data_IF_202741794098
#
_entry.id   IF_202741794098
#
_cell.length_a   1.000
_cell.length_b   1.000
_cell.length_c   1.000
_cell.angle_alpha   90.00
_cell.angle_beta   90.00
_cell.angle_gamma   90.00
#
_symmetry.space_group_name_H-M   'P 1'
#
loop_
_entity.id
_entity.type
_entity.pdbx_description
1 polymer ?
#
# COMPACT_ATOMS: atom_id res chain seq x y z
N UNK A 1 12.47 -5.08 -42.01
CA UNK A 1 11.53 -4.26 -41.77
C UNK A 1 11.97 -3.62 -40.61
N UNK A 2 11.90 -2.12 -40.37
CA UNK A 2 11.50 -1.65 -39.30
C UNK A 2 10.61 -1.59 -38.30
N UNK A 3 10.97 -2.13 -37.15
CA UNK A 3 9.50 -2.18 -36.16
C UNK A 3 8.96 -0.72 -35.92
N UNK A 4 7.60 -0.54 -36.24
CA UNK A 4 7.01 0.73 -36.64
C UNK A 4 7.44 1.15 -35.22
N UNK A 5 7.63 2.59 -34.74
CA UNK A 5 7.63 3.21 -33.65
C UNK A 5 6.92 2.70 -32.14
N UNK A 6 5.11 2.53 -32.75
CA UNK A 6 4.15 2.17 -32.15
C UNK A 6 4.30 0.77 -31.36
N UNK A 7 5.09 -0.09 -31.73
CA UNK A 7 5.22 -1.30 -31.28
C UNK A 7 5.94 -1.10 -29.82
N UNK A 8 6.87 0.34 -29.92
CA UNK A 8 7.78 0.60 -28.52
C UNK A 8 6.57 0.78 -27.41
N UNK A 9 5.88 1.65 -27.65
CA UNK A 9 5.12 2.43 -26.99
C UNK A 9 3.92 1.29 -26.36
N UNK A 10 3.71 -0.32 -26.67
CA UNK A 10 2.23 -0.43 -26.65
C UNK A 10 2.85 -1.38 -25.57
N UNK A 11 1.49 -1.78 -24.48
CA UNK A 11 1.70 -2.43 -23.67
C UNK A 11 2.05 -1.89 -22.37
N UNK A 12 2.76 -2.29 -21.28
CA UNK A 12 2.87 -0.91 -20.46
C UNK A 12 4.35 -0.27 -20.52
N UNK A 13 5.09 -0.54 -21.78
CA UNK A 13 6.29 0.32 -21.51
C UNK A 13 6.30 1.57 -21.98
N UNK A 14 4.84 1.71 -22.86
CA UNK A 14 4.58 3.19 -23.32
C UNK A 14 4.94 4.33 -21.70
N UNK A 15 4.34 3.35 -20.50
CA UNK A 15 4.20 4.56 -19.45
C UNK A 15 5.89 4.27 -18.57
N UNK A 16 6.59 3.87 -19.03
CA UNK A 16 7.94 3.37 -18.47
C UNK A 16 8.74 4.84 -19.51
N UNK A 17 8.08 4.70 -21.04
CA UNK A 17 9.24 5.66 -22.04
C UNK A 17 9.04 7.32 -21.54
N UNK A 18 7.52 7.52 -21.02
CA UNK A 18 6.99 8.67 -20.76
C UNK A 18 7.45 9.22 -19.70
N UNK A 19 7.77 8.32 -18.32
CA UNK A 19 8.14 9.19 -17.46
C UNK A 19 9.35 9.29 -17.20
N UNK A 20 10.30 8.38 -17.87
CA UNK A 20 11.35 8.78 -18.44
C UNK A 20 11.50 10.35 -19.16
N UNK A 21 10.98 9.89 -19.88
CA UNK A 21 10.67 11.46 -20.86
C UNK A 21 10.46 12.97 -20.08
N UNK A 22 9.49 12.77 -19.17
CA UNK A 22 8.94 13.62 -18.24
C UNK A 22 10.33 13.84 -17.40
N UNK A 23 10.72 12.75 -16.68
CA UNK A 23 12.25 13.12 -15.82
C UNK A 23 13.03 13.83 -16.50
N UNK A 24 13.10 13.89 -17.66
CA UNK A 24 14.38 14.23 -18.65
C UNK A 24 13.99 15.92 -18.75
N UNK A 25 12.85 16.26 -19.23
CA UNK A 25 12.03 17.78 -19.45
C UNK A 25 12.49 18.43 -17.37
N UNK A 26 12.03 17.56 -16.72
CA UNK A 26 12.29 18.48 -14.90
C UNK A 26 13.74 18.13 -15.12
N UNK A 27 14.94 17.73 -15.93
CA UNK A 27 16.05 18.10 -15.98
C UNK A 27 16.83 19.40 -16.59
N UNK A 28 15.85 19.89 -17.81
CA UNK A 28 15.80 20.54 -18.19
C UNK A 28 16.40 20.71 -19.77
N UNK A 29 15.89 19.21 -20.26
CA UNK A 29 16.89 18.79 -21.72
C UNK A 29 15.28 19.10 -22.32
N UNK A 30 14.93 19.35 -23.61
CA UNK A 30 13.71 19.88 -24.35
C UNK A 30 13.33 18.83 -25.19
N UNK A 31 11.79 18.79 -25.68
CA UNK A 31 11.52 18.12 -26.34
C UNK A 31 12.07 18.04 -27.45
N UNK A 32 12.36 19.01 -27.91
CA UNK A 32 13.19 19.03 -29.29
C UNK A 32 15.00 18.33 -28.92
N UNK A 33 15.58 18.94 -28.29
CA UNK A 33 16.58 18.03 -27.92
C UNK A 33 16.44 16.35 -27.59
N UNK A 34 14.95 15.61 -26.97
CA UNK A 34 14.94 14.61 -27.04
C UNK A 34 15.00 13.86 -28.37
N UNK A 35 13.95 14.23 -29.33
CA UNK A 35 13.66 14.08 -30.72
C UNK A 35 15.65 14.07 -31.41
N UNK A 36 15.98 15.19 -31.41
CA UNK A 36 17.21 14.80 -32.31
C UNK A 36 18.45 14.55 -31.81
N UNK A 37 18.67 14.72 -30.47
CA UNK A 37 19.66 14.93 -29.56
C UNK A 37 20.72 13.88 -29.41
N UNK A 38 20.25 12.09 -30.14
CA UNK A 38 20.74 11.80 -29.85
C UNK A 38 21.27 10.62 -28.81
N UNK A 39 20.47 10.82 -27.78
CA UNK A 39 21.21 10.30 -26.45
C UNK A 39 20.98 8.72 -26.12
N UNK A 40 21.49 8.55 -24.82
CA UNK A 40 21.72 6.93 -24.43
C UNK A 40 20.98 6.98 -23.01
N UNK A 41 20.18 6.18 -22.55
CA UNK A 41 19.60 7.13 -21.69
C UNK A 41 19.29 6.01 -20.78
N UNK A 42 20.14 5.21 -19.47
CA UNK A 42 19.99 3.94 -19.08
C UNK A 42 19.30 4.78 -17.77
N UNK A 43 18.09 3.62 -17.40
CA UNK A 43 17.05 3.82 -16.63
C UNK A 43 17.61 2.75 -15.34
N UNK A 44 16.17 3.11 -14.33
CA UNK A 44 16.89 2.56 -12.92
C UNK A 44 15.68 1.28 -13.06
N UNK A 45 14.87 0.98 -13.48
CA UNK A 45 13.78 0.64 -13.97
C UNK A 45 14.79 -1.15 -14.13
N UNK A 46 14.31 -2.43 -12.97
CA UNK A 46 14.67 -3.32 -13.04
C UNK A 46 13.93 -4.27 -13.48
N UNK A 47 14.43 -5.71 -14.64
CA UNK A 47 13.52 -6.30 -15.36
C UNK A 47 12.60 -7.30 -14.78
N UNK A 48 13.37 -7.70 -14.06
CA UNK A 48 12.32 -8.56 -13.27
C UNK A 48 11.47 -8.16 -12.24
N UNK A 49 11.95 -7.08 -11.95
CA UNK A 49 10.76 -6.17 -10.58
C UNK A 49 10.02 -5.79 -11.67
N UNK A 50 9.70 -4.97 -12.90
CA UNK A 50 8.73 -4.52 -13.73
C UNK A 50 7.94 -5.86 -14.23
N UNK A 51 8.74 -6.84 -14.63
CA UNK A 51 7.75 -8.05 -14.63
C UNK A 51 6.72 -8.86 -13.94
N UNK A 52 7.65 -8.43 -12.76
CA UNK A 52 6.53 -8.95 -11.26
C UNK A 52 5.45 -8.01 -10.79
N UNK A 53 5.76 -6.63 -11.00
CA UNK A 53 4.49 -5.57 -11.10
C UNK A 53 3.68 -5.66 -11.73
N UNK A 54 3.50 -6.26 -13.31
CA UNK A 54 2.74 -6.35 -14.29
C UNK A 54 2.10 -7.52 -13.90
N UNK A 55 2.60 -9.04 -13.60
CA UNK A 55 1.82 -10.38 -13.42
C UNK A 55 1.41 -9.81 -12.26
N UNK A 56 1.81 -9.66 -10.37
CA UNK A 56 0.96 -9.29 -9.79
C UNK A 56 -0.12 -8.41 -10.03
N UNK A 57 -0.58 -6.96 -10.32
CA UNK A 57 -1.50 -6.44 -11.04
C UNK A 57 -2.39 -7.30 -11.96
N UNK A 58 -2.31 -8.07 -13.17
CA UNK A 58 -2.92 -9.14 -13.63
C UNK A 58 -3.82 -10.38 -12.96
N UNK A 59 -2.49 -10.94 -12.12
CA UNK A 59 -3.10 -11.69 -11.34
C UNK A 59 -4.25 -11.84 -10.43
N UNK A 60 -4.24 -10.30 -9.72
CA UNK A 60 -4.85 -9.67 -8.93
C UNK A 60 -6.76 -10.06 -9.22
N UNK A 61 -6.88 -10.56 -10.73
CA UNK A 61 -7.95 -10.83 -11.16
C UNK A 61 -9.03 -9.74 -11.35
N UNK A 62 -8.74 -8.04 -10.93
CA UNK A 62 -9.69 -7.47 -11.42
C UNK A 62 -8.79 -6.27 -12.14
N UNK A 63 -7.52 -6.16 -12.88
CA UNK A 63 -7.56 -5.52 -14.05
C UNK A 63 -7.67 -5.22 -14.92
N UNK A 64 -9.13 -5.67 -15.47
CA UNK A 64 -9.67 -5.46 -16.37
C UNK A 64 -10.79 -4.92 -15.97
N UNK A 65 -11.19 -4.73 -15.10
CA UNK A 65 -12.63 -4.10 -14.17
C UNK A 65 -12.62 -2.52 -14.99
N UNK A 66 -14.03 -2.45 -16.01
CA UNK A 66 -14.08 -1.05 -16.39
C UNK A 66 -13.84 0.18 -15.38
N UNK A 67 -13.03 1.30 -15.79
CA UNK A 67 -13.54 2.75 -15.05
C UNK A 67 -12.21 1.80 -14.17
N UNK A 68 -11.61 0.78 -13.27
CA UNK A 68 -10.89 0.59 -12.48
C UNK A 68 -9.30 1.12 -12.91
N UNK A 69 -8.52 1.59 -11.82
CA UNK A 69 -7.50 2.28 -12.36
C UNK A 69 -6.03 1.16 -11.12
N UNK A 70 -5.45 0.94 -11.42
CA UNK A 70 -4.50 0.24 -10.85
C UNK A 70 -2.99 1.02 -10.73
N UNK A 71 -2.72 1.83 -9.50
CA UNK A 71 -0.77 2.41 -9.62
C UNK A 71 -0.19 1.18 -8.92
N UNK A 72 0.90 1.03 -9.56
CA UNK A 72 2.13 0.62 -8.44
C UNK A 72 3.46 1.12 -8.58
N UNK A 73 3.95 1.67 -7.40
CA UNK A 73 5.51 2.35 -7.99
C UNK A 73 6.67 1.78 -6.71
N UNK A 74 7.48 1.32 -7.17
CA UNK A 74 8.48 0.74 -6.32
C UNK A 74 9.79 1.44 -6.19
N UNK A 75 10.51 1.72 -4.93
CA UNK A 75 11.44 2.45 -5.03
C UNK A 75 12.71 1.99 -4.16
N UNK A 76 13.74 2.09 -4.50
CA UNK A 76 14.85 1.78 -3.44
C UNK A 76 15.30 2.90 -2.72
N UNK A 77 15.25 2.22 -0.99
CA UNK A 77 14.82 3.24 0.24
C UNK A 77 16.02 4.03 -0.16
N UNK A 78 17.44 3.70 -0.25
CA UNK A 78 18.81 4.41 -0.02
C UNK A 78 18.94 5.19 -1.54
N UNK A 79 18.56 4.75 -2.70
CA UNK A 79 19.03 5.53 -3.65
C UNK A 79 17.58 6.55 -4.64
N UNK A 80 16.44 5.52 -4.05
CA UNK A 80 15.77 6.58 -5.34
C UNK A 80 15.13 6.01 -6.44
N UNK A 81 16.16 5.19 -6.57
CA UNK A 81 15.88 4.49 -7.79
C UNK A 81 14.04 3.71 -7.92
N UNK A 82 13.29 4.42 -8.93
CA UNK A 82 12.21 3.80 -9.51
C UNK A 82 12.87 2.12 -9.99
N UNK A 83 12.34 1.39 -9.25
CA UNK A 83 12.55 -0.30 -10.04
C UNK A 83 11.80 -1.50 -10.87
N UNK A 84 10.65 -0.56 -10.92
CA UNK A 84 9.28 -0.68 -11.01
C UNK A 84 8.53 0.04 -10.89
N UNK A 85 7.41 0.35 -12.23
CA UNK A 85 6.34 0.97 -12.20
C UNK A 85 5.06 0.12 -12.99
N UNK A 86 3.63 0.24 -12.19
CA UNK A 86 2.65 -0.05 -13.30
C UNK A 86 1.68 1.13 -13.39
N UNK A 87 2.00 1.78 -14.98
CA UNK A 87 0.85 2.63 -15.10
C UNK A 87 -0.68 2.38 -15.98
N UNK A 88 -0.72 1.26 -16.12
CA UNK A 88 -1.74 0.70 -17.04
C UNK A 88 -1.31 -0.40 -17.96
N UNK A 89 -2.32 -0.99 -18.12
CA UNK A 89 -2.15 -2.36 -18.92
C UNK A 89 -1.85 -1.94 -20.74
N UNK A 90 -2.05 -1.10 -21.07
CA UNK A 90 -2.01 -0.89 -22.53
C UNK A 90 -1.98 0.97 -22.32
N UNK A 91 -0.44 1.30 -22.83
CA UNK A 91 -0.55 3.26 -23.09
C UNK A 91 -0.96 3.40 -24.37
N UNK A 92 -1.19 2.29 -25.40
CA UNK A 92 -1.74 3.05 -26.54
C UNK A 92 -3.56 3.40 -26.34
N UNK A 93 -3.69 2.23 -25.37
CA UNK A 93 -5.48 2.59 -24.96
C UNK A 93 -5.65 3.94 -24.09
N UNK A 94 -4.68 4.18 -23.40
CA UNK A 94 -4.87 4.85 -21.98
C UNK A 94 -3.74 5.53 -21.80
N UNK A 95 -2.90 6.81 -22.07
CA UNK A 95 -1.89 7.16 -21.57
C UNK A 95 -1.46 8.23 -20.61
N UNK A 96 -2.63 8.29 -19.77
CA UNK A 96 -2.66 8.72 -18.12
C UNK A 96 -2.04 7.51 -17.39
N UNK A 97 -0.71 7.82 -17.12
CA UNK A 97 -0.30 7.02 -16.41
C UNK A 97 -0.86 6.59 -15.07
N UNK A 98 -1.07 5.32 -14.04
CA UNK A 98 -1.79 5.02 -13.24
C UNK A 98 -0.75 5.55 -11.74
N UNK A 99 0.74 5.44 -11.84
CA UNK A 99 1.81 5.03 -11.04
C UNK A 99 2.06 6.82 -10.87
N UNK A 100 2.55 7.35 -11.68
CA UNK A 100 3.03 9.45 -11.49
C UNK A 100 1.92 10.08 -11.96
N UNK A 101 0.98 10.12 -12.75
CA UNK A 101 -0.15 11.34 -13.04
C UNK A 101 -1.65 10.41 -12.48
N UNK A 102 -2.17 9.51 -12.45
CA UNK A 102 -3.51 9.25 -11.51
C UNK A 102 -3.11 9.40 -9.89
N UNK A 103 -3.76 10.47 -9.42
CA UNK A 103 -4.08 10.55 -7.78
C UNK A 103 -5.53 9.69 -7.46
N UNK A 104 -5.37 9.44 -6.21
CA UNK A 104 -6.23 9.42 -5.30
C UNK A 104 -6.23 9.73 -4.21
N UNK A 105 -7.63 9.88 -3.26
CA UNK A 105 -7.15 10.63 -1.85
C UNK A 105 -6.61 9.13 -0.97
N UNK A 106 -5.51 9.65 -0.46
CA UNK A 106 -4.44 9.04 0.08
C UNK A 106 -5.04 8.05 1.48
N UNK A 107 -6.18 8.65 2.21
CA UNK A 107 -7.17 7.78 3.10
C UNK A 107 -5.89 7.52 4.35
N UNK A 108 -5.96 7.00 4.91
CA UNK A 108 -5.57 6.06 6.24
C UNK A 108 -3.61 6.23 5.74
N UNK A 109 -3.32 6.37 4.56
CA UNK A 109 -1.86 6.21 4.32
C UNK A 109 -1.14 7.30 4.74
N UNK A 110 -2.08 8.01 5.49
CA UNK A 110 -1.52 9.83 5.43
C UNK A 110 -1.14 9.50 6.85
N UNK A 111 -1.79 8.79 7.88
CA UNK A 111 -1.28 8.68 8.98
C UNK A 111 0.04 8.25 9.61
N UNK A 112 0.63 8.06 9.19
CA UNK A 112 2.24 8.11 9.48
C UNK A 112 2.85 9.11 9.10
N UNK A 113 2.96 10.39 8.72
CA UNK A 113 2.97 11.93 9.09
C UNK A 113 2.68 12.45 9.79
N UNK A 114 0.95 12.03 10.62
CA UNK A 114 1.23 12.59 11.91
C UNK A 114 1.77 11.91 12.99
N UNK A 115 1.78 10.59 13.05
CA UNK A 115 2.81 9.67 14.10
C UNK A 115 4.38 10.69 14.06
N UNK A 116 5.04 10.87 12.99
CA UNK A 116 6.34 11.84 13.00
C UNK A 116 6.07 12.89 13.44
N UNK A 117 5.32 13.49 13.06
CA UNK A 117 5.21 14.98 13.70
C UNK A 117 4.76 14.88 15.35
N UNK A 118 4.10 13.71 15.96
CA UNK A 118 3.30 13.42 16.96
C UNK A 118 4.84 13.07 17.61
N UNK A 119 5.53 12.39 17.49
CA UNK A 119 7.06 12.00 18.05
C UNK A 119 7.78 12.97 18.21
N UNK A 120 8.49 13.77 17.53
CA UNK A 120 9.02 15.28 17.40
C UNK A 120 8.34 16.22 18.29
N UNK A 121 7.07 15.86 18.70
CA UNK A 121 6.06 16.45 20.03
C UNK A 121 6.49 15.70 20.93
N UNK A 122 7.25 14.61 21.13
CA UNK A 122 7.13 14.06 22.56
C UNK A 122 6.23 13.09 22.88
N UNK A 123 4.71 12.46 21.96
CA UNK A 123 4.06 11.89 21.78
C UNK A 123 4.61 10.54 21.35
N UNK A 124 4.65 9.50 22.56
CA UNK A 124 4.98 7.91 22.28
C UNK A 124 3.79 6.95 21.90
N UNK A 125 3.99 6.04 21.58
CA UNK A 125 3.23 4.81 21.27
C UNK A 125 2.76 4.77 22.17
N UNK A 126 2.99 4.17 23.52
CA UNK A 126 2.40 4.37 24.76
C UNK A 126 1.27 5.32 25.35
N UNK A 127 1.06 6.34 24.75
CA UNK A 127 0.00 7.25 25.09
C UNK A 127 -1.03 6.72 25.19
N UNK A 128 -1.91 7.58 25.71
CA UNK A 128 -3.48 6.54 26.14
C UNK A 128 -4.48 7.65 25.49
N UNK A 129 -5.25 7.11 24.67
CA UNK A 129 -6.16 8.24 23.85
C UNK A 129 -7.10 7.56 23.60
N UNK A 130 -8.40 7.80 23.69
CA UNK A 130 -10.01 8.12 23.59
C UNK A 130 -10.14 7.97 22.17
N UNK A 131 -10.51 6.25 21.65
CA UNK A 131 -11.30 5.47 20.26
C UNK A 131 -12.58 5.20 19.90
N UNK A 132 -12.91 6.10 21.26
CA UNK A 132 -14.74 5.82 21.01
C UNK A 132 -15.35 6.52 19.72
N UNK A 133 -16.51 5.60 19.07
CA UNK A 133 -16.87 6.25 17.73
C UNK A 133 -18.52 5.68 18.05
N UNK A 134 -19.33 6.70 17.68
CA UNK A 134 -18.91 7.87 16.80
C UNK A 134 -18.50 9.21 18.11
N UNK A 135 -17.47 10.12 17.38
CA UNK A 135 -17.25 11.07 18.19
C UNK A 135 -17.52 12.23 17.44
N UNK A 136 -17.47 13.98 18.42
CA UNK A 136 -17.43 14.97 17.19
C UNK A 136 -15.92 15.66 18.00
N UNK A 137 -15.05 15.56 16.97
CA UNK A 137 -14.02 16.24 17.52
C UNK A 137 -13.80 17.71 16.66
N UNK A 138 -13.07 18.77 16.92
CA UNK A 138 -13.34 19.86 16.59
C UNK A 138 -14.28 20.49 15.54
N UNK A 139 -15.46 20.01 16.16
CA UNK A 139 -17.00 20.28 15.30
C UNK A 139 -16.54 19.00 14.09
N UNK A 140 -15.88 18.34 13.92
CA UNK A 140 -15.91 17.46 12.88
C UNK A 140 -16.71 15.96 13.18
N UNK A 141 -17.94 15.29 12.52
CA UNK A 141 -18.58 14.42 13.41
C UNK A 141 -17.89 13.45 12.74
N UNK A 142 -17.04 12.08 13.34
CA UNK A 142 -16.24 11.09 13.08
C UNK A 142 -16.92 10.02 13.36
N UNK A 143 -16.49 8.56 12.65
CA UNK A 143 -16.45 7.25 12.60
C UNK A 143 -15.34 6.83 12.50
N UNK A 144 -15.03 5.59 13.43
CA UNK A 144 -13.61 4.11 12.52
C UNK A 144 -14.91 3.49 11.97
N UNK A 145 -13.99 3.24 11.18
CA UNK A 145 -14.37 2.34 10.43
C UNK A 145 -15.30 0.81 11.06
N UNK A 146 -16.47 0.60 10.35
CA UNK A 146 -17.37 -0.32 10.94
C UNK A 146 -17.82 0.31 11.94
N UNK A 147 -17.78 1.80 12.04
CA UNK A 147 -18.00 2.46 13.24
C UNK A 147 -17.68 1.54 15.18
N UNK A 148 -16.53 1.14 14.73
CA UNK A 148 -15.97 0.25 15.98
C UNK A 148 -15.74 1.24 17.21
N UNK A 149 -16.53 1.06 18.21
CA UNK A 149 -15.28 1.99 19.54
C UNK A 149 -14.63 1.02 20.23
N UNK A 150 -13.44 1.80 20.39
CA UNK A 150 -12.18 1.15 21.20
C UNK A 150 -11.98 1.39 22.50
N UNK A 151 -13.22 2.66 22.71
CA UNK A 151 -12.64 2.99 24.36
C UNK A 151 -10.95 3.52 24.48
N UNK A 152 -10.61 3.82 25.56
CA UNK A 152 -9.05 4.23 25.77
C UNK A 152 -8.27 3.04 25.09
N UNK A 153 -7.42 3.38 24.44
CA UNK A 153 -6.37 2.61 23.66
C UNK A 153 -4.78 3.40 23.64
N UNK A 154 -3.88 2.76 23.43
CA UNK A 154 -2.70 2.94 23.02
C UNK A 154 -2.62 3.77 21.95
N UNK A 155 -1.37 4.71 21.16
CA UNK A 155 -1.14 5.25 20.31
C UNK A 155 -1.04 4.15 18.96
N UNK A 156 0.17 3.24 19.84
CA UNK A 156 0.42 1.70 19.40
C UNK A 156 -0.79 1.20 18.57
N UNK A 157 -2.15 0.38 19.54
CA UNK A 157 -3.07 0.14 19.64
C UNK A 157 -4.14 0.96 18.11
N UNK A 158 -4.10 1.92 18.50
CA UNK A 158 -4.77 2.90 17.21
C UNK A 158 -4.20 3.25 16.04
N UNK A 159 -2.76 2.89 15.90
CA UNK A 159 -2.26 2.55 14.82
C UNK A 159 -2.61 1.58 13.93
N UNK A 160 -2.16 0.59 14.68
CA UNK A 160 -2.57 -1.07 14.18
C UNK A 160 -4.25 -1.29 13.60
N UNK A 161 -4.68 -0.71 14.41
CA UNK A 161 -6.05 -0.45 14.09
C UNK A 161 -6.52 0.44 13.11
N UNK A 162 -6.15 1.53 13.18
CA UNK A 162 -6.38 2.38 12.10
C UNK A 162 -7.39 3.53 12.80
N UNK A 163 -7.51 4.18 13.59
CA UNK A 163 -8.90 4.09 14.37
C UNK A 163 -8.77 5.93 14.32
N UNK A 164 -9.54 6.23 13.36
CA UNK A 164 -9.71 7.80 12.75
C UNK A 164 -9.85 8.83 14.51
N UNK A 165 -10.78 8.46 14.93
CA UNK A 165 -10.91 9.26 15.82
C UNK A 165 -9.49 10.02 16.89
N UNK A 166 -9.03 8.69 16.76
CA UNK A 166 -7.44 9.28 17.72
C UNK A 166 -6.47 9.74 16.85
N UNK A 167 -6.44 9.42 15.62
CA UNK A 167 -5.13 10.13 14.83
C UNK A 167 -6.52 11.78 14.80
N UNK A 168 -7.34 11.66 14.64
CA UNK A 168 -7.73 13.64 14.47
C UNK A 168 -7.63 14.05 15.41
N UNK A 169 -7.83 13.41 16.55
CA UNK A 169 -7.99 14.25 17.97
C UNK A 169 -5.71 14.60 18.09
N UNK A 170 -4.91 13.70 17.85
CA UNK A 170 -3.53 13.77 18.20
C UNK A 170 -3.38 15.00 16.91
N UNK A 171 -4.05 14.26 16.25
CA UNK A 171 -3.34 16.11 14.92
C UNK A 171 -3.75 17.20 15.29
N UNK A 172 -5.03 17.73 15.95
CA UNK A 172 -5.47 18.33 16.44
C UNK A 172 -4.41 19.16 17.52
N UNK A 173 -3.92 18.04 18.38
CA UNK A 173 -3.02 18.77 19.24
C UNK A 173 -1.40 19.12 19.19
N UNK A 174 -1.41 18.09 18.28
CA UNK A 174 0.12 18.54 17.60
C UNK A 174 0.42 19.43 16.53
N UNK A 175 -0.59 19.63 16.11
CA UNK A 175 -1.14 21.01 15.35
C UNK A 175 -0.68 20.46 13.65
N UNK A 176 -1.88 21.08 13.14
CA UNK A 176 -2.38 20.22 11.75
C UNK A 176 -0.92 21.12 10.45
N UNK A 177 -0.26 21.96 10.72
CA UNK A 177 0.54 22.62 10.09
C UNK A 177 1.73 21.82 10.32
N UNK A 178 2.30 21.17 11.42
CA UNK A 178 3.40 20.29 11.24
C UNK A 178 2.94 18.89 10.92
N UNK A 179 1.79 18.06 11.02
CA UNK A 179 1.31 16.86 10.21
C UNK A 179 1.29 17.69 8.49
N UNK A 180 1.28 18.49 7.84
CA UNK A 180 1.40 18.62 6.57
C UNK A 180 2.71 19.22 6.58
N UNK A 181 3.27 19.88 7.21
CA UNK A 181 5.11 19.80 7.08
C UNK A 181 5.73 18.50 6.83
N UNK A 182 5.15 17.52 8.13
CA UNK A 182 5.70 16.18 8.08
C UNK A 182 5.40 15.57 6.61
N UNK A 183 4.66 15.98 6.10
CA UNK A 183 4.47 15.03 4.54
C UNK A 183 5.32 15.50 3.74
N UNK A 184 5.37 16.89 3.82
CA UNK A 184 6.42 17.83 2.20
C UNK A 184 7.74 16.94 2.79
N UNK A 185 7.84 17.37 3.65
CA UNK A 185 9.81 16.87 4.54
C UNK A 185 9.88 15.13 3.93
N UNK A 186 8.69 14.40 4.09
CA UNK A 186 8.75 12.92 3.86
C UNK A 186 9.10 12.80 2.07
N UNK A 187 8.56 14.03 1.69
CA UNK A 187 8.52 13.85 -0.23
C UNK A 187 7.63 13.85 -0.45
N UNK A 188 5.92 14.05 -0.03
CA UNK A 188 4.83 14.30 -0.28
C UNK A 188 4.65 16.15 -1.43
N UNK A 189 4.88 15.62 -2.56
CA UNK A 189 4.57 17.34 -3.16
C UNK A 189 4.19 17.97 -2.35
N UNK A 190 4.31 19.60 -2.19
CA UNK A 190 3.67 20.58 -1.21
C UNK A 190 2.41 21.31 -2.33
N UNK A 191 2.76 20.93 -3.34
CA UNK A 191 1.39 21.33 -4.31
C UNK A 191 -0.01 20.24 -4.73
N UNK A 192 0.42 19.01 -3.49
CA UNK A 192 -0.71 17.85 -4.04
C UNK A 192 -1.90 18.31 -3.47
N UNK A 193 -2.83 18.12 -4.54
CA UNK A 193 -4.39 18.43 -4.94
C UNK A 193 -5.04 18.39 -3.04
N UNK A 194 -5.64 18.87 -1.96
CA UNK A 194 -6.38 18.35 -1.05
C UNK A 194 -5.02 18.35 0.24
N UNK A 195 -4.02 18.39 -0.28
CA UNK A 195 -3.16 18.95 1.07
C UNK A 195 -2.61 19.86 1.42
N UNK A 196 -3.80 19.93 2.87
CA UNK A 196 -4.16 21.47 3.19
C UNK A 196 -3.91 21.05 5.01
N UNK A 197 -3.86 21.80 5.61
CA UNK A 197 -3.51 22.24 7.25
C UNK A 197 -5.08 22.28 7.71
N UNK A 198 -5.35 21.14 8.12
CA UNK A 198 -6.89 20.70 8.80
C UNK A 198 -6.97 19.61 9.68
N UNK A 199 -7.67 19.05 10.72
CA UNK A 199 -7.31 17.88 11.35
C UNK A 199 -7.79 17.00 10.27
N UNK A 200 -8.46 16.85 9.24
CA UNK A 200 -8.80 15.66 8.69
C UNK A 200 -8.15 15.46 7.36
N UNK A 201 -6.82 16.27 7.31
CA UNK A 201 -5.68 16.05 6.50
C UNK A 201 -5.18 14.40 7.29
N UNK A 202 -5.18 14.09 8.01
CA UNK A 202 -4.62 13.14 9.15
C UNK A 202 -5.59 11.81 8.44
N UNK A 203 -6.74 12.02 8.06
CA UNK A 203 -7.36 10.57 7.40
C UNK A 203 -7.47 10.61 5.61
N UNK A 204 -6.40 11.34 5.19
CA UNK A 204 -5.82 11.73 3.41
C UNK A 204 -6.67 12.19 2.85
N UNK A 205 -7.17 13.65 2.91
CA UNK A 205 -7.52 14.78 2.16
C UNK A 205 -6.91 14.72 0.76
N UNK A 206 -5.72 14.63 0.66
CA UNK A 206 -4.76 14.86 0.15
C UNK A 206 -4.98 14.08 -1.31
N UNK A 207 -4.06 13.80 -2.47
CA UNK A 207 -4.30 12.75 -3.37
C UNK A 207 -3.64 13.14 -4.15
N UNK A 208 -2.30 12.51 -3.74
CA UNK A 208 -1.03 11.87 -4.01
C UNK A 208 -0.89 11.04 -5.20
N UNK A 209 0.04 10.83 -5.95
CA UNK A 209 -0.13 9.83 -7.17
C UNK A 209 0.87 8.19 -5.94
N UNK A 210 0.97 6.96 -6.61
CA UNK A 210 1.88 6.11 -5.79
C UNK A 210 3.48 6.51 -6.02
N UNK A 211 3.84 7.19 -6.83
CA UNK A 211 5.16 7.32 -6.87
C UNK A 211 5.47 8.04 -6.01
N UNK A 212 4.89 9.24 -5.14
CA UNK A 212 4.66 10.12 -4.28
C UNK A 212 4.75 9.66 -2.81
N UNK A 213 3.82 8.49 -2.75
CA UNK A 213 3.88 7.91 -1.54
C UNK A 213 5.14 6.82 -1.45
N UNK A 214 4.97 5.95 -2.63
CA UNK A 214 6.69 5.36 -2.38
C UNK A 214 7.68 6.16 -1.61
N UNK A 215 8.16 6.99 -2.55
CA UNK A 215 9.41 7.84 -2.32
C UNK A 215 8.88 8.41 -0.85
N UNK A 216 8.24 9.21 -0.23
CA UNK A 216 7.80 9.89 1.03
C UNK A 216 7.74 8.73 2.38
N UNK A 217 7.11 7.06 1.89
CA UNK A 217 7.66 5.83 2.52
C UNK A 217 9.14 5.61 2.63
N UNK A 218 9.52 5.50 1.54
CA UNK A 218 11.31 5.54 1.38
C UNK A 218 11.79 5.85 1.99
N UNK A 219 11.38 7.10 2.94
CA UNK A 219 12.25 7.72 3.94
C UNK A 219 11.86 7.36 5.07
N UNK A 220 10.86 6.88 5.68
CA UNK A 220 10.49 6.17 6.60
C UNK A 220 11.62 5.14 6.70
N UNK A 221 11.90 4.41 5.76
CA UNK A 221 12.74 3.12 5.30
C UNK A 221 13.78 3.30 5.82
N UNK A 222 14.28 4.61 4.92
CA UNK A 222 15.83 4.98 5.24
C UNK A 222 16.07 5.93 6.36
N UNK A 223 15.42 5.42 7.59
CA UNK A 223 15.46 6.24 8.95
C UNK A 223 16.15 7.60 9.12
N UNK A 224 14.88 7.96 8.05
CA UNK A 224 14.47 9.64 8.28
C UNK A 224 15.33 10.27 6.87
N UNK A 225 16.09 9.96 5.79
CA UNK A 225 17.01 9.95 5.32
C UNK A 225 15.54 9.69 3.86
N UNK A 226 15.52 11.10 3.38
CA UNK A 226 15.30 11.52 1.78
C UNK A 226 15.51 11.35 0.48
N UNK A 227 15.68 10.47 -0.69
CA UNK A 227 16.10 10.35 -1.11
C UNK A 227 14.83 10.92 -2.56
N UNK A 228 15.33 11.36 -3.41
CA UNK A 228 14.13 11.54 -4.50
C UNK A 228 14.07 10.79 -5.73
N UNK A 229 12.60 9.69 -5.97
CA UNK A 229 12.83 9.10 -6.45
C UNK A 229 12.86 9.45 -8.00
N UNK A 230 13.74 8.59 -8.56
CA UNK A 230 14.15 8.59 -10.14
C UNK A 230 14.38 7.65 -11.01
N UNK A 231 13.64 7.98 -12.37
CA UNK A 231 13.30 6.88 -12.97
C UNK A 231 15.10 6.97 -13.87
N UNK A 232 16.22 7.67 -14.26
CA UNK A 232 17.15 7.93 -15.10
C UNK A 232 18.40 7.24 -14.06
N UNK A 233 19.30 6.44 -14.77
CA UNK A 233 20.41 6.27 -13.92
C UNK A 233 21.53 7.19 -14.44
N UNK A 234 21.81 6.95 -15.99
CA UNK A 234 22.70 7.95 -17.12
C UNK A 234 21.87 8.15 -17.85
N UNK A 235 22.49 9.63 -18.11
CA UNK A 235 22.65 10.20 -19.52
C UNK A 235 23.72 10.23 -20.55
N UNK A 236 23.73 10.05 -21.59
CA UNK A 236 24.95 10.31 -21.96
C UNK A 236 24.37 10.79 -23.67
N UNK A 237 25.64 11.23 -24.25
CA UNK A 237 25.50 11.97 -25.72
C UNK A 237 26.77 12.14 -26.50
N UNK A 238 26.63 11.53 -27.43
CA UNK A 238 27.94 11.49 -28.52
C UNK A 238 29.17 10.61 -27.73
N UNK A 239 28.89 9.46 -26.89
CA UNK A 239 29.77 8.82 -26.05
C UNK A 239 30.74 9.71 -24.62
N UNK A 240 29.38 10.90 -24.73
CA UNK A 240 29.98 11.39 -23.43
C UNK A 240 29.09 11.40 -22.37
N UNK A 241 28.74 11.17 -20.81
CA UNK A 241 28.25 10.96 -19.79
C UNK A 241 27.76 12.13 -19.18
N UNK A 242 26.69 13.23 -19.66
CA UNK A 242 26.23 14.44 -19.37
C UNK A 242 25.40 14.18 -17.64
N UNK A 243 25.34 13.41 -17.00
CA UNK A 243 24.40 12.72 -15.60
C UNK A 243 24.49 11.27 -15.33
N UNK A 244 25.01 11.21 -14.59
CA UNK A 244 25.21 9.65 -13.58
C UNK A 244 24.29 10.24 -12.36
N UNK A 245 23.78 8.65 -11.68
CA UNK A 245 22.93 8.85 -10.55
C UNK A 245 24.19 9.02 -9.28
N UNK A 246 23.91 10.01 -8.59
CA UNK A 246 24.49 10.32 -7.39
C UNK A 246 23.69 10.64 -6.11
N UNK A 247 22.91 9.88 -5.50
CA UNK A 247 21.91 10.04 -4.75
C UNK A 247 22.07 11.02 -3.99
N UNK A 248 21.56 12.07 -3.24
CA UNK A 248 21.49 13.50 -2.88
C UNK A 248 20.39 12.63 -1.53
N UNK A 249 21.20 13.00 -0.40
CA UNK A 249 20.44 12.30 1.10
C UNK A 249 20.02 13.59 1.91
N UNK A 250 18.58 14.35 2.29
CA UNK A 250 18.12 14.75 2.92
C UNK A 250 17.63 14.31 4.11
N UNK A 251 18.04 15.23 5.28
CA UNK A 251 18.04 14.63 6.29
C UNK A 251 16.35 15.22 7.06
N UNK A 252 15.39 14.45 6.96
CA UNK A 252 13.57 14.87 6.95
C UNK A 252 13.21 14.80 8.84
N UNK A 253 13.96 13.20 8.99
CA UNK A 253 13.51 13.65 10.24
C UNK A 253 14.69 12.85 10.87
N UNK A 254 14.74 13.35 12.77
CA UNK A 254 15.86 12.65 13.70
C UNK A 254 15.93 11.21 13.29
N UNK A 255 16.67 9.96 13.50
CA UNK A 255 16.62 8.89 13.21
C UNK A 255 15.89 7.95 13.54
N UNK A 256 15.51 8.32 15.65
CA UNK A 256 15.10 7.94 16.63
C UNK A 256 13.32 8.08 15.97
N UNK A 257 12.74 9.02 15.43
CA UNK A 257 11.65 9.28 15.21
C UNK A 257 11.10 8.43 13.57
N UNK A 258 11.96 8.22 12.99
CA UNK A 258 11.63 7.24 11.69
C UNK A 258 11.77 5.50 11.96
N UNK A 259 12.63 5.67 13.33
CA UNK A 259 13.15 3.84 14.01
C UNK A 259 11.31 3.77 14.81
N UNK A 260 10.59 4.64 15.27
CA UNK A 260 9.67 4.74 16.22
C UNK A 260 8.40 4.78 14.88
N UNK A 261 8.29 5.12 14.13
CA UNK A 261 7.44 5.12 13.22
C UNK A 261 7.13 3.79 12.32
N UNK A 262 8.64 3.51 11.73
CA UNK A 262 8.98 1.84 11.62
C UNK A 262 8.64 1.13 12.70
N UNK A 263 8.57 1.06 13.75
CA UNK A 263 8.08 0.12 14.87
C UNK A 263 6.63 0.03 14.86
N UNK A 264 5.60 1.17 14.64
CA UNK A 264 4.45 1.15 14.82
C UNK A 264 4.10 0.85 13.36
N UNK A 265 4.78 0.80 12.22
CA UNK A 265 3.85 0.26 10.80
C UNK A 265 4.63 -0.87 10.81
N UNK A 266 5.66 -1.31 11.56
CA UNK A 266 6.00 -2.85 11.76
C UNK A 266 4.67 -3.54 12.27
N UNK A 267 4.24 -3.15 13.09
CA UNK A 267 2.83 -3.48 14.07
C UNK A 267 1.31 -3.55 13.21
N UNK A 268 1.55 -2.46 12.41
CA UNK A 268 0.31 -2.76 11.68
C UNK A 268 0.52 -3.67 10.47
N UNK A 269 1.29 -3.99 10.32
CA UNK A 269 1.42 -5.43 9.33
C UNK A 269 1.32 -6.71 10.36
N UNK A 270 1.86 -7.01 11.35
CA UNK A 270 2.46 -8.65 11.97
C UNK A 270 0.75 -8.13 12.79
N UNK A 271 0.14 -7.29 13.18
CA UNK A 271 -0.83 -7.42 14.22
C UNK A 271 -2.07 -6.71 14.03
N UNK A 272 -2.07 -5.75 12.75
CA UNK A 272 -3.51 -4.76 12.44
C UNK A 272 -3.52 -5.01 11.06
N UNK A 273 -4.31 -3.98 9.95
CA UNK A 273 -4.95 -4.08 8.99
C UNK A 273 -4.40 -4.14 7.97
N UNK A 274 -2.62 -4.34 7.99
CA UNK A 274 -1.94 -4.61 6.85
C UNK A 274 -1.29 -6.19 6.83
N UNK A 275 -2.02 -7.14 7.78
CA UNK A 275 -1.39 -8.62 8.12
C UNK A 275 -1.14 -9.25 6.62
N UNK A 276 -1.73 -8.79 5.73
CA UNK A 276 -1.71 -9.46 3.76
C UNK A 276 -0.04 -9.54 3.67
N UNK A 277 0.92 -8.65 3.86
CA UNK A 277 1.95 -7.99 3.58
C UNK A 277 2.83 -9.44 4.67
N UNK A 278 2.69 -9.94 5.33
CA UNK A 278 3.06 -11.10 6.10
C UNK A 278 3.94 -11.68 5.68
N UNK A 279 3.01 -12.08 4.02
CA UNK A 279 3.03 -12.96 3.04
C UNK A 279 4.81 -13.38 2.60
N UNK A 280 5.27 -11.72 2.36
CA UNK A 280 6.92 -11.97 1.89
C UNK A 280 7.76 -12.56 2.39
N UNK A 281 7.18 -12.95 4.00
CA UNK A 281 8.13 -13.70 4.90
C UNK A 281 9.32 -13.19 5.00
N UNK A 282 9.93 -11.76 5.55
CA UNK A 282 10.58 -11.12 5.44
C UNK A 282 10.07 -9.85 6.31
N UNK A 283 10.89 -9.45 7.56
CA UNK A 283 10.24 -7.73 8.36
C UNK A 283 9.78 -6.75 6.96
N UNK A 284 8.61 -6.50 7.41
CA UNK A 284 8.13 -5.04 6.68
C UNK A 284 7.07 -3.95 7.52
N UNK A 285 7.19 -3.64 6.71
CA UNK A 285 6.18 -2.21 7.56
C UNK A 285 4.91 -1.49 6.69
N UNK A 286 4.22 -1.00 7.05
CA UNK A 286 2.97 -0.44 5.82
C UNK A 286 1.82 -0.14 6.77
N UNK A 287 1.25 0.69 5.60
CA UNK A 287 0.08 1.11 6.30
C UNK A 287 -1.07 0.91 5.05
N UNK A 288 -2.49 0.20 5.26
CA UNK A 288 -3.50 0.22 4.53
C UNK A 288 -4.11 2.07 4.25
N UNK A 289 -5.15 1.97 3.25
CA UNK A 289 -5.55 3.32 3.10
C UNK A 289 -7.07 3.11 2.50
N UNK A 290 -7.83 3.27 2.99
CA UNK A 290 -9.46 3.19 2.55
C UNK A 290 -9.99 4.46 2.89
N UNK A 291 -10.38 5.13 2.10
CA UNK A 291 -11.49 6.50 2.20
C UNK A 291 -13.09 6.36 2.35
N UNK A 292 -13.63 7.09 2.47
CA UNK A 292 -15.23 7.42 2.91
C UNK A 292 -15.45 7.41 1.37
N UNK A 293 -16.96 6.70 1.26
CA UNK A 293 -18.02 5.94 0.44
C UNK A 293 -16.85 5.53 -0.38
N UNK A 294 -15.70 4.81 -0.07
CA UNK A 294 -14.69 3.72 -0.43
C UNK A 294 -14.74 4.23 -2.48
N UNK A 295 -13.68 5.66 -2.48
CA UNK A 295 -13.05 5.87 -3.51
C UNK A 295 -11.74 5.50 -3.92
N UNK A 296 -11.08 5.29 -3.44
CA UNK A 296 -10.10 5.20 -3.22
C UNK A 296 -9.01 3.51 -2.05
N UNK A 297 -8.52 2.73 -2.40
CA UNK A 297 -7.98 2.07 -1.60
C UNK A 297 -6.64 1.78 -2.33
N UNK A 298 -5.64 2.01 -0.94
CA UNK A 298 -4.50 1.93 -1.24
C UNK A 298 -3.55 0.69 0.05
N UNK A 299 -2.37 0.66 0.11
CA UNK A 299 -1.62 -0.34 0.61
C UNK A 299 -0.42 0.39 0.33
N UNK A 300 0.31 1.22 1.03
CA UNK A 300 2.10 1.39 1.20
C UNK A 300 2.67 0.74 1.64
N UNK A 301 3.86 -0.19 1.93
CA UNK A 301 4.37 -0.43 2.59
C UNK A 301 5.72 -0.94 2.28
N UNK A 302 7.14 -1.14 2.67
CA UNK A 302 8.41 -1.45 2.78
C UNK A 302 8.79 -2.30 3.40
N UNK A 303 9.96 -2.52 3.14
CA UNK A 303 11.36 -3.35 3.76
C UNK A 303 12.29 -2.27 3.95
N UNK A 304 13.32 -2.77 4.29
CA UNK A 304 14.88 -1.57 5.31
C UNK A 304 15.19 -1.02 3.70
N UNK A 305 15.43 -2.01 2.44
CA UNK A 305 15.09 -1.53 0.77
C UNK A 305 14.61 -1.33 -0.08
N UNK A 306 13.64 -1.53 0.41
CA UNK A 306 12.21 -1.42 -0.79
C UNK A 306 11.58 -0.66 -0.37
N UNK A 307 10.84 0.29 -1.11
CA UNK A 307 9.15 1.09 -0.37
C UNK A 307 8.11 0.66 -1.99
N UNK A 308 7.35 0.59 -1.22
CA UNK A 308 6.22 0.32 -2.54
C UNK A 308 4.79 0.74 -2.45
N UNK A 309 4.31 1.46 -3.39
CA UNK A 309 3.11 1.94 -3.13
C UNK A 309 2.05 1.28 -4.04
N UNK A 310 0.78 1.12 -3.65
CA UNK A 310 -0.30 0.49 -4.62
C UNK A 310 -1.32 1.04 -4.13
N UNK A 311 -2.34 1.49 -4.90
CA UNK A 311 -3.58 2.41 -5.15
C UNK A 311 -4.50 1.56 -6.12
N UNK A 312 -5.65 1.56 -5.59
CA UNK A 312 -6.90 1.43 -6.59
C UNK A 312 -8.01 2.65 -6.56
N UNK A 313 -8.54 3.21 -7.97
CA UNK A 313 -9.19 4.02 -7.95
C UNK A 313 -10.17 3.90 -8.67
N UNK A 314 -11.57 4.16 -9.26
CA UNK A 314 -12.46 4.06 -10.03
C UNK A 314 -13.51 4.99 -10.99
N UNK A 315 -12.93 5.18 -11.88
CA UNK A 315 -13.23 6.55 -12.95
C UNK A 315 -14.94 6.37 -13.66
N UNK A 316 -15.73 7.02 -13.77
CA UNK A 316 -16.87 6.90 -14.33
C UNK A 316 -16.22 7.73 -15.76
N UNK A 317 -17.32 7.18 -16.67
CA UNK A 317 -16.46 7.65 -18.46
C UNK A 317 -16.46 9.08 -18.72
N UNK A 318 -16.62 9.79 -17.74
CA UNK A 318 -16.55 11.43 -17.68
C UNK A 318 -15.09 11.93 -16.53
N UNK A 319 -14.05 10.91 -16.12
CA UNK A 319 -13.21 10.80 -15.90
C UNK A 319 -13.81 11.03 -14.06
N UNK A 320 -14.84 11.07 -13.65
CA UNK A 320 -15.02 11.50 -11.82
C UNK A 320 -14.90 10.26 -11.43
N UNK A 321 -14.32 10.41 -10.08
CA UNK A 321 -13.76 9.43 -9.14
C UNK A 321 -15.40 8.21 -8.48
N UNK A 322 -15.43 7.81 -9.01
CA UNK A 322 -16.69 7.19 -8.30
C UNK A 322 -16.00 5.79 -6.97
N UNK A 323 -17.10 5.13 -6.70
CA UNK A 323 -16.57 3.94 -5.57
C UNK A 323 -16.54 2.69 -6.05
N UNK A 324 -15.57 2.32 -5.45
CA UNK A 324 -14.90 0.95 -5.86
C UNK A 324 -15.76 -0.26 -5.25
N UNK A 325 -17.24 0.01 -4.91
CA UNK A 325 -17.97 -1.09 -4.46
C UNK A 325 -18.04 -1.88 -5.67
N UNK A 326 -18.45 -3.14 -5.23
CA UNK A 326 -18.62 -3.74 -6.68
C UNK A 326 -17.62 -4.71 -7.10
N UNK A 327 -16.18 -3.80 -6.98
CA UNK A 327 -14.99 -4.57 -7.90
C UNK A 327 -14.83 -6.19 -7.52
N UNK A 328 -14.51 -6.62 -8.48
CA UNK A 328 -14.26 -7.81 -8.35
C UNK A 328 -15.42 -8.74 -7.77
N UNK A 329 -16.60 -8.18 -7.92
CA UNK A 329 -17.94 -8.94 -7.57
C UNK A 329 -18.36 -8.99 -6.11
N UNK A 330 -17.63 -8.03 -5.33
CA UNK A 330 -17.50 -8.46 -3.65
C UNK A 330 -18.40 -7.07 -3.50
N UNK A 331 -18.18 -6.67 -2.45
CA UNK A 331 -18.47 -5.53 -1.31
C UNK A 331 -17.46 -4.04 -1.98
N UNK A 332 -17.62 -3.59 -0.56
CA UNK A 332 -15.91 -2.60 -0.40
C UNK A 332 -14.74 -3.09 -0.46
N UNK A 333 -13.66 -2.27 -1.44
CA UNK A 333 -12.67 -2.86 -1.32
C UNK A 333 -11.84 -1.60 -0.30
N UNK A 334 -10.99 -2.34 0.58
CA UNK A 334 -10.18 -1.76 1.83
C UNK A 334 -8.32 -2.39 1.25
N UNK A 335 -8.30 -1.43 1.67
CA UNK A 335 -6.45 -1.36 1.39
C UNK A 335 -5.58 -2.69 1.71
N UNK A 336 -6.56 -3.41 2.92
CA UNK A 336 -6.11 -5.02 3.32
C UNK A 336 -6.43 -5.77 2.51
N UNK A 337 -7.65 -5.64 1.14
CA UNK A 337 -7.80 -6.15 0.42
C UNK A 337 -6.60 -6.32 -0.99
N UNK A 338 -7.43 -6.30 -2.13
CA UNK A 338 -6.59 -6.25 -3.67
C UNK A 338 -5.01 -5.12 -3.37
N UNK A 339 -4.66 -3.94 -2.80
CA UNK A 339 -3.70 -3.18 -2.56
C UNK A 339 -2.81 -4.05 -2.33
N UNK A 340 -3.39 -4.78 -0.91
CA UNK A 340 -2.54 -5.07 -0.02
C UNK A 340 -2.05 -6.58 -0.76
N UNK A 341 -2.64 -7.18 -1.34
CA UNK A 341 -2.47 -8.39 -1.73
C UNK A 341 -1.17 -8.57 -2.99
N UNK A 342 -2.05 -7.69 -4.49
CA UNK A 342 -0.80 -6.82 -4.90
C UNK A 342 0.77 -6.98 -4.46
N UNK A 343 0.80 -5.97 -3.60
CA UNK A 343 1.67 -5.60 -2.89
C UNK A 343 2.53 -6.81 -2.32
N UNK A 344 1.98 -8.02 -1.57
CA UNK A 344 2.81 -8.87 -1.26
C UNK A 344 3.46 -9.82 -2.40
N UNK A 345 2.20 -10.09 -3.75
CA UNK A 345 2.31 -10.79 -5.19
C UNK A 345 4.06 -10.38 -5.23
N UNK A 346 3.92 -8.65 -5.41
CA UNK A 346 5.36 -7.38 -6.29
C UNK A 346 5.99 -8.05 -5.65
N UNK A 347 6.35 -7.52 -4.02
CA UNK A 347 7.63 -7.72 -2.93
C UNK A 347 7.80 -9.15 -2.80
N UNK A 348 7.12 -10.12 -2.65
CA UNK A 348 7.74 -11.44 -2.78
C UNK A 348 8.41 -11.74 -4.23
N UNK A 349 8.33 -11.58 -5.27
CA UNK A 349 8.86 -11.42 -6.89
C UNK A 349 10.17 -10.71 -6.56
N UNK A 350 9.93 -9.60 -7.01
CA UNK A 350 11.21 -8.16 -6.43
C UNK A 350 12.41 -8.52 -6.12
N UNK A 351 12.16 -9.17 -4.82
CA UNK A 351 12.55 -9.21 -3.50
C UNK A 351 13.37 -10.30 -3.44
N UNK A 352 13.21 -11.43 -4.06
CA UNK A 352 13.49 -13.19 -4.36
C UNK A 352 15.15 -13.07 -4.22
N UNK A 353 16.04 -12.57 -4.40
CA UNK A 353 17.04 -12.33 -4.62
C UNK A 353 17.84 -11.42 -4.15
N UNK A 354 16.76 -10.71 -2.97
CA UNK A 354 17.76 -9.86 -2.26
C UNK A 354 17.08 -10.60 -0.49
N UNK A 355 19.20 -10.15 0.03
CA UNK A 355 18.74 -10.70 1.49
C UNK A 355 17.74 -9.95 2.60
N UNK A 356 17.48 -10.84 3.32
CA UNK A 356 16.27 -10.30 4.61
C UNK A 356 17.52 -8.99 5.33
N UNK A 357 16.81 -7.99 5.29
CA UNK A 357 17.06 -7.00 6.47
C UNK A 357 16.46 -6.76 7.92
N UNK A 358 16.59 -6.41 8.62
CA UNK A 358 15.86 -6.05 10.02
C UNK A 358 16.01 -4.76 10.13
N UNK A 359 14.51 -3.88 10.18
CA UNK A 359 14.62 -2.30 10.79
C UNK A 359 15.17 -2.21 11.85
N UNK A 360 16.62 -1.54 12.41
CA UNK A 360 17.64 -0.95 12.71
C UNK A 360 16.58 -0.04 14.04
N UNK A 361 17.10 -0.25 15.20
CA UNK A 361 16.14 0.97 16.21
C UNK A 361 14.68 0.07 16.63
N UNK A 362 14.23 -0.85 15.95
CA UNK A 362 12.81 -1.11 16.81
C UNK A 362 12.58 -1.86 17.68
N UNK A 363 14.01 -2.77 18.26
CA UNK A 363 14.36 -3.31 19.65
C UNK A 363 13.85 -2.45 20.67
N UNK A 364 14.15 -0.83 20.64
CA UNK A 364 14.78 -0.47 21.75
C UNK A 364 13.21 0.02 21.90
N UNK A 365 12.17 -0.28 21.50
CA UNK A 365 10.64 0.37 21.53
C UNK A 365 9.92 -0.42 22.12
N UNK A 366 10.43 -2.05 21.91
CA UNK A 366 9.75 -3.26 22.34
C UNK A 366 10.38 -3.22 23.61
N UNK A 367 10.69 -2.65 24.76
CA UNK A 367 11.48 -3.56 25.87
C UNK A 367 10.45 -2.79 27.04
N UNK A 368 10.15 -2.01 27.20
CA UNK A 368 9.43 -1.25 28.17
C UNK A 368 8.31 -1.47 28.24
N UNK A 369 7.51 -2.40 27.57
CA UNK A 369 6.15 -2.91 28.13
C UNK A 369 6.35 -4.44 28.02
N UNK A 370 6.69 -5.24 28.91
CA UNK A 370 5.87 -6.33 28.80
C UNK A 370 5.96 -8.04 27.94
N UNK A 371 5.88 -7.96 26.48
CA UNK A 371 5.82 -8.54 25.37
C UNK A 371 6.75 -8.81 24.66
N UNK A 372 7.53 -9.52 25.20
CA UNK A 372 8.56 -10.47 25.18
C UNK A 372 7.92 -12.01 24.55
N UNK A 373 7.74 -11.70 23.16
CA UNK A 373 7.82 -12.70 22.34
C UNK A 373 7.95 -12.56 21.40
N UNK A 374 9.02 -12.16 20.01
CA UNK A 374 9.22 -12.43 19.19
C UNK A 374 10.11 -13.90 19.11
N UNK A 375 9.51 -15.07 19.07
CA UNK A 375 9.61 -16.43 18.52
C UNK A 375 9.84 -16.86 17.47
N UNK A 376 11.04 -16.40 16.90
CA UNK A 376 12.21 -17.60 16.43
C UNK A 376 11.65 -17.97 14.70
N UNK A 377 10.62 -17.12 13.66
CA UNK A 377 10.34 -17.16 12.33
C UNK A 377 11.25 -18.23 11.60
N UNK A 378 12.27 -19.35 12.35
CA UNK A 378 12.76 -20.25 11.07
C UNK A 378 11.86 -21.27 11.12
N UNK A 379 10.82 -21.33 11.36
CA UNK A 379 10.15 -22.80 10.48
C UNK A 379 8.67 -22.54 9.82
N UNK A 380 8.38 -22.21 9.15
CA UNK A 380 7.52 -21.48 8.33
C UNK A 380 7.46 -22.36 7.00
N UNK A 381 7.51 -24.23 7.10
CA UNK A 381 7.48 -25.01 5.89
C UNK A 381 6.74 -24.56 4.97
N UNK A 382 7.02 -23.67 3.92
CA UNK A 382 6.08 -23.45 2.37
C UNK A 382 5.19 -24.73 2.32
N UNK A 383 3.79 -24.43 1.93
CA UNK A 383 3.20 -25.34 1.81
C UNK A 383 3.27 -25.65 -0.14
N UNK A 384 3.44 -26.84 -0.39
CA UNK A 384 4.06 -27.57 -1.40
C UNK A 384 3.13 -28.01 -2.39
N UNK A 385 2.97 -27.08 -3.61
CA UNK A 385 1.99 -27.29 -4.39
C UNK A 385 1.94 -28.58 -5.00
N UNK A 386 0.45 -29.22 -5.26
CA UNK A 386 0.26 -30.73 -5.73
C UNK A 386 0.72 -30.75 -7.01
N UNK A 387 1.72 -31.37 -7.23
CA UNK A 387 2.46 -32.08 -8.41
C UNK A 387 1.31 -33.44 -8.81
N UNK A 388 0.76 -33.40 -9.72
CA UNK A 388 0.57 -34.17 -10.70
C UNK A 388 1.16 -35.29 -10.95
N UNK A 389 1.14 -36.69 -10.81
CA UNK A 389 2.00 -37.99 -11.47
C UNK A 389 1.05 -38.51 -11.57
N UNK A 390 1.02 -39.93 -12.34
CA UNK A 390 -0.19 -40.96 -12.59
C UNK A 390 0.04 -42.35 -11.73
N UNK A 391 -0.48 -42.82 -11.60
CA UNK A 391 -1.10 -44.48 -10.80
C UNK A 391 0.16 -45.25 -11.52
N UNK A 392 0.90 -46.10 -10.89
CA UNK A 392 0.38 -47.58 -11.08
C UNK A 392 0.48 -48.18 -9.79
N UNK A 393 -0.12 -49.36 -9.75
CA UNK A 393 -1.16 -49.96 -9.12
C UNK A 393 0.26 -51.21 -8.80
N UNK A 394 0.05 -51.96 -7.65
CA UNK A 394 0.24 -53.57 -7.26
C UNK A 394 -0.12 -53.80 -5.56
N UNK A 395 -0.77 -54.27 -5.67
CA UNK A 395 -1.45 -56.18 -5.02
C UNK A 395 -0.63 -55.96 -3.59
N UNK A 396 -1.24 -56.68 -2.19
CA UNK A 396 -1.00 -57.01 -1.47
C UNK A 396 -1.78 -56.83 -0.02
N UNK A 397 -2.68 -57.44 0.13
CA UNK A 397 -3.25 -57.94 1.85
C UNK A 397 -2.56 -59.01 2.25
N UNK A 398 -2.91 -59.26 3.36
CA UNK A 398 -3.79 -59.22 4.37
C UNK A 398 -3.26 -59.19 6.25
N UNK A 399 -4.17 -58.70 6.88
CA UNK A 399 -4.72 -59.60 8.53
C UNK A 399 -4.24 -58.97 9.29
N UNK A 400 -4.87 -58.42 10.19
CA UNK A 400 -6.32 -58.90 11.24
C UNK A 400 -6.49 -58.70 12.53
N UNK A 401 -8.32 -58.27 12.64
CA UNK A 401 -8.48 -58.54 13.79
C UNK A 401 -8.94 -57.66 14.74
N UNK A 402 -9.90 -56.92 15.09
CA UNK A 402 -10.21 -56.94 16.44
C UNK A 402 -11.22 -55.88 16.85
N UNK A 403 -12.77 -55.76 16.66
CA UNK A 403 -13.79 -55.97 17.81
C UNK A 403 -13.28 -54.68 18.44
N UNK A 404 -14.06 -53.23 19.02
CA UNK A 404 -15.63 -53.93 19.05
C UNK A 404 -16.74 -52.52 20.07
N UNK A 405 -17.63 -52.80 18.45
CA UNK A 405 -19.17 -52.04 19.51
C UNK A 405 -19.21 -50.86 20.96
N UNK A 406 -20.20 -49.99 20.46
CA UNK A 406 -21.30 -49.95 20.82
C UNK A 406 -22.14 -48.28 20.26
N UNK A 407 -23.27 -48.54 19.18
CA UNK A 407 -24.62 -47.84 19.33
C UNK A 407 -25.44 -47.93 20.41
N UNK A 408 -26.29 -47.27 20.86
CA UNK A 408 -27.72 -46.51 20.43
C UNK A 408 -28.19 -45.05 20.23
N UNK A 409 -28.76 -44.72 19.61
CA UNK A 409 -29.98 -44.37 19.65
C UNK A 409 -30.61 -43.28 20.39
N UNK A 410 -31.51 -42.26 20.06
CA UNK A 410 -32.70 -42.35 19.38
C UNK A 410 -32.89 -40.78 20.11
N UNK A 411 -34.02 -39.65 19.74
CA UNK A 411 -35.22 -40.01 18.17
C UNK A 411 -35.63 -38.31 18.50
N UNK A 412 -36.32 -38.12 17.37
CA UNK A 412 -36.96 -37.11 16.94
C UNK A 412 -37.99 -36.53 17.91
N UNK A 413 -38.77 -35.52 17.31
CA UNK A 413 -39.84 -34.54 16.77
C UNK A 413 -40.07 -32.95 17.04
N UNK A 414 -40.13 -32.92 15.47
CA UNK A 414 -40.90 -32.32 15.20
C UNK A 414 -42.55 -30.96 15.78
N UNK A 415 -42.29 -29.85 15.63
CA UNK A 415 -43.16 -29.30 15.09
C UNK A 415 -43.75 -27.77 14.85
N UNK A 416 -44.06 -27.67 13.42
CA UNK A 416 -44.53 -26.80 13.03
C UNK A 416 -45.75 -25.61 13.23
N UNK A 417 -45.70 -24.86 12.48
CA UNK A 417 -46.92 -23.68 11.88
C UNK A 417 -46.75 -22.18 12.77
N UNK A 418 -47.21 -21.19 12.05
CA UNK A 418 -47.54 -20.69 10.35
C UNK A 418 -47.69 -19.33 10.88
N UNK A 419 -48.26 -18.33 10.24
CA UNK A 419 -48.95 -17.19 9.61
C UNK A 419 -49.22 -16.02 10.26
N UNK A 420 -49.12 -14.66 9.60
CA UNK A 420 -49.63 -13.78 10.21
C UNK A 420 -49.06 -12.78 9.54
N UNK A 421 -49.10 -12.03 7.74
CA UNK A 421 -49.57 -10.78 7.30
C UNK A 421 -50.76 -10.01 7.04
N UNK A 422 -50.62 -9.53 7.88
CA UNK A 422 -50.92 -8.07 6.88
C UNK A 422 -50.67 -6.89 6.57
N UNK A 423 -50.28 -6.32 5.59
CA UNK A 423 -51.10 -4.57 5.14
C UNK A 423 -50.89 -3.45 5.84
N UNK A 424 -50.08 -2.46 5.18
CA UNK A 424 -49.99 -1.48 3.89
C UNK A 424 -51.10 -0.48 4.40
N UNK A 425 -51.06 1.03 4.30
CA UNK A 425 -51.26 2.24 4.15
C UNK A 425 -50.58 3.29 4.76
N UNK A 426 -50.25 4.24 3.64
CA UNK A 426 -50.60 5.40 3.30
C UNK A 426 -50.24 6.29 3.47
N UNK A 427 -49.36 7.28 2.24
CA UNK A 427 -48.79 8.09 2.25
C UNK A 427 -50.19 9.78 2.69
N UNK A 428 -49.85 11.10 2.75
CA UNK A 428 -48.87 11.68 1.94
C UNK A 428 -48.54 12.90 2.25
N UNK A 429 -48.20 13.48 1.18
CA UNK A 429 -47.00 14.72 0.68
C UNK A 429 -48.21 15.88 1.13
N UNK A 430 -47.49 17.48 1.38
CA UNK A 430 -46.99 17.93 0.04
C UNK A 430 -45.33 18.23 0.38
#
# INVERSE_FOLDING_TARGET
>A
KAKSAKNYLAGTNGYLLESVQREMVRRGYSEDDLNVGGFRIVTTFDKNAQAAAVESVKSSGVSDEKGLRIGLTSVKTDTGEVIAMYGGADYLKNQLSNADQAVGLAGSTFKPFALAAAFEDGIDLSSTWDGSSPRTIRGYKLKNEGNVSYGNISLLTATEKSVNTVFVDMAGKVGVDKVKDSAIRAGVPANTVGLVADPTTVLGTASPTTMDMAGAYATFANRGERVTPTTIKEIARGGTVEYELNPTKQRAFDTEIADEVNYALQKVVTNGTGYAATGIGRPAAGKTGTTDNNKSAWFVGYTPQVATAVMLVKQDSKGNAISLYGTGGGGSVHGADYPAHIWTDYMSIAMSDMESEDFQGSNDYGNDSGYNNYGNYNNYSRPSSPSSKPSSSSSGSPGGSGNSSSKPSGTASSSASASGKPKASAKPTP
#
